data_IF_035422494201
#
_entry.id   IF_035422494201
#
_cell.length_a   1.000
_cell.length_b   1.000
_cell.length_c   1.000
_cell.angle_alpha   90.00
_cell.angle_beta   90.00
_cell.angle_gamma   90.00
#
_symmetry.space_group_name_H-M   'P 1'
#
loop_
_entity.id
_entity.type
_entity.pdbx_description
1 polymer ?
#
# COMPACT_ATOMS: atom_id res chain seq x y z
N UNK A 1 -10.67 16.81 25.55
CA UNK A 1 -9.29 16.84 25.26
C UNK A 1 -9.19 16.67 23.94
N UNK A 2 -9.13 17.09 23.05
CA UNK A 2 -8.98 16.80 21.63
C UNK A 2 -7.59 16.35 21.18
N UNK A 3 -7.08 14.93 21.06
CA UNK A 3 -6.20 14.83 20.48
C UNK A 3 -6.12 15.22 19.02
N UNK A 4 -5.56 16.22 18.52
CA UNK A 4 -5.23 16.71 17.39
C UNK A 4 -4.15 15.81 16.73
N UNK A 5 -4.80 14.68 15.69
CA UNK A 5 -3.80 14.25 14.95
C UNK A 5 -2.47 14.89 14.41
N UNK A 6 -1.61 14.33 14.83
CA UNK A 6 -0.40 15.41 13.74
C UNK A 6 -0.69 14.16 13.11
N UNK A 7 0.10 15.08 11.17
CA UNK A 7 -0.56 14.24 10.40
C UNK A 7 0.25 13.16 10.48
N UNK A 8 0.08 11.84 9.96
CA UNK A 8 0.61 10.49 10.56
C UNK A 8 1.67 10.42 8.77
N UNK A 9 2.08 9.49 9.14
CA UNK A 9 3.41 9.10 7.99
C UNK A 9 2.66 8.64 6.24
N UNK A 10 1.45 9.03 6.90
CA UNK A 10 0.57 8.66 5.30
C UNK A 10 -0.19 9.91 4.77
N UNK A 11 0.43 10.93 5.24
CA UNK A 11 -0.34 12.08 5.11
C UNK A 11 -0.11 13.17 3.36
N UNK A 12 0.96 12.21 2.89
CA UNK A 12 1.30 12.70 1.50
C UNK A 12 0.71 11.10 0.59
N UNK A 13 0.10 10.12 0.82
CA UNK A 13 -0.06 9.08 0.40
C UNK A 13 -1.52 9.31 -0.50
N UNK A 14 -1.69 9.04 -1.89
CA UNK A 14 -2.92 9.41 -2.74
C UNK A 14 -3.74 8.14 -2.62
N UNK A 15 -3.26 6.96 -2.09
CA UNK A 15 -3.57 5.61 -2.70
C UNK A 15 -3.32 4.62 -1.86
N UNK A 16 -3.76 3.89 -0.56
CA UNK A 16 -3.28 2.97 0.46
C UNK A 16 -4.26 1.80 -0.13
N UNK A 17 -3.36 0.68 -0.42
CA UNK A 17 -3.94 -0.53 -0.82
C UNK A 17 -3.51 -1.79 0.03
N UNK A 18 -4.39 -2.17 0.50
CA UNK A 18 -4.29 -3.43 1.41
C UNK A 18 -4.57 -4.29 0.72
N UNK A 19 -3.43 -5.48 0.49
CA UNK A 19 -3.27 -6.74 0.34
C UNK A 19 -3.63 -8.05 1.15
N UNK A 20 -4.22 -8.67 1.57
CA UNK A 20 -4.83 -9.54 2.45
C UNK A 20 -4.44 -10.62 1.58
N UNK A 21 -4.47 -11.71 2.88
CA UNK A 21 -4.89 -13.77 2.13
C UNK A 21 -4.36 -14.29 3.20
N UNK A 22 -5.37 -15.64 3.09
CA UNK A 22 -5.43 -16.66 4.17
C UNK A 22 -3.90 -17.03 4.44
N UNK A 23 -3.74 -18.39 5.08
CA UNK A 23 -2.99 -19.10 5.78
C UNK A 23 -1.63 -18.68 4.63
N UNK A 24 -0.26 -19.06 5.68
CA UNK A 24 1.24 -18.70 5.30
C UNK A 24 1.89 -19.19 3.84
N UNK A 25 2.30 -18.51 2.87
CA UNK A 25 2.65 -19.51 1.66
C UNK A 25 2.05 -19.13 0.34
N UNK A 26 0.81 -18.66 0.91
CA UNK A 26 -0.20 -18.11 -0.57
C UNK A 26 0.33 -16.53 -1.20
N UNK A 27 1.56 -16.64 -1.17
CA UNK A 27 1.70 -14.95 -2.17
C UNK A 27 1.73 -13.78 -1.79
N UNK A 28 1.55 -13.31 -1.11
CA UNK A 28 1.00 -11.85 -0.28
C UNK A 28 1.94 -10.97 -0.80
N UNK A 29 3.15 -11.37 -0.48
CA UNK A 29 4.45 -10.80 -0.88
C UNK A 29 4.78 -10.27 -2.14
N UNK A 30 4.62 -11.80 -2.93
CA UNK A 30 4.78 -11.98 -4.58
C UNK A 30 3.29 -11.10 -5.29
N UNK A 31 2.31 -11.05 -5.06
CA UNK A 31 1.47 -9.89 -5.22
C UNK A 31 1.54 -8.98 -5.10
N UNK A 32 1.97 -8.29 -3.92
CA UNK A 32 2.20 -7.12 -3.43
C UNK A 32 3.47 -5.97 -4.07
N UNK A 33 4.68 -7.40 -4.66
CA UNK A 33 5.87 -6.69 -5.67
C UNK A 33 5.15 -6.49 -6.73
N UNK A 34 4.55 -7.49 -7.52
CA UNK A 34 3.77 -7.45 -9.09
C UNK A 34 2.93 -6.42 -9.06
N UNK A 35 2.17 -6.43 -8.38
CA UNK A 35 1.27 -4.52 -8.47
C UNK A 35 2.14 -3.37 -8.27
N UNK A 36 2.67 -3.49 -7.22
CA UNK A 36 4.17 -1.80 -7.29
C UNK A 36 4.48 -2.10 -8.57
N UNK A 37 5.19 -3.01 -9.32
CA UNK A 37 5.71 -2.77 -10.57
C UNK A 37 4.58 -2.90 -11.79
N UNK A 38 3.45 -3.78 -11.72
CA UNK A 38 2.57 -2.94 -12.64
C UNK A 38 1.96 -1.43 -12.70
N UNK A 39 2.09 -1.28 -11.14
CA UNK A 39 1.79 0.15 -11.11
C UNK A 39 2.56 1.46 -11.99
N UNK A 40 3.67 0.79 -11.58
CA UNK A 40 4.95 2.01 -12.32
C UNK A 40 4.72 1.98 -14.05
N UNK A 41 4.72 0.61 -14.19
CA UNK A 41 4.90 0.39 -15.45
C UNK A 41 3.71 1.10 -16.32
N UNK A 42 2.60 1.07 -15.61
CA UNK A 42 1.27 2.08 -16.13
C UNK A 42 1.24 3.49 -16.44
N UNK A 43 2.78 4.03 -15.66
CA UNK A 43 2.75 5.58 -15.44
C UNK A 43 2.27 6.15 -14.38
N UNK A 44 2.04 5.35 -13.82
CA UNK A 44 1.45 5.88 -12.37
C UNK A 44 2.52 6.33 -11.48
N UNK A 45 3.18 7.36 -11.71
CA UNK A 45 3.71 8.10 -10.98
C UNK A 45 3.30 8.17 -9.59
N UNK A 46 3.97 7.36 -8.19
CA UNK A 46 3.76 6.96 -6.82
C UNK A 46 3.69 8.59 -6.19
#
# INVERSE_FOLDING_TARGET
>A
MEAAAEPGNLAGVRHIILVLSGKGGVGKSTISTELALALRHQGKKH
#
